data_IF_794745947818
#
_entry.id   IF_794745947818
#
_cell.length_a   1.000
_cell.length_b   1.000
_cell.length_c   1.000
_cell.angle_alpha   90.00
_cell.angle_beta   90.00
_cell.angle_gamma   90.00
#
_symmetry.space_group_name_H-M   'P 1'
#
loop_
_entity.id
_entity.type
_entity.pdbx_description
1 polymer ?
#
# COMPACT_ATOMS: atom_id res chain seq x y z
N UNK A 1 5.31 -6.05 0.57
CA UNK A 1 5.66 -4.36 0.65
C UNK A 1 7.42 -4.40 0.18
N UNK A 2 7.60 -3.24 -1.02
CA UNK A 2 9.77 -3.22 -0.42
C UNK A 2 10.00 -3.64 0.05
N UNK A 3 11.40 -4.78 0.40
CA UNK A 3 12.09 -5.34 1.49
C UNK A 3 13.08 -3.81 2.12
N UNK A 4 12.95 -2.85 1.49
CA UNK A 4 14.03 -1.51 1.57
C UNK A 4 13.04 -0.20 1.87
N UNK A 5 12.04 -0.75 2.53
CA UNK A 5 10.60 0.33 2.58
C UNK A 5 10.61 0.33 4.49
N UNK A 6 11.19 1.25 5.08
CA UNK A 6 10.83 1.63 6.32
C UNK A 6 9.00 1.95 6.60
N UNK A 7 8.19 1.35 7.47
CA UNK A 7 6.91 1.71 7.62
C UNK A 7 6.85 2.83 8.91
N UNK A 8 6.61 3.80 9.22
CA UNK A 8 6.31 4.82 10.32
C UNK A 8 5.16 5.01 10.73
N UNK A 9 3.97 4.02 11.34
CA UNK A 9 2.71 4.47 11.82
C UNK A 9 2.62 5.70 12.51
N UNK A 10 1.84 6.46 12.26
CA UNK A 10 1.44 7.83 12.41
C UNK A 10 0.10 7.88 12.64
N UNK A 11 -0.78 8.74 13.76
CA UNK A 11 -2.30 9.00 13.75
C UNK A 11 -3.19 9.02 12.72
N UNK A 12 -2.43 9.99 11.48
CA UNK A 12 -2.90 10.27 10.59
C UNK A 12 -2.75 8.66 9.57
N UNK A 13 -2.18 7.64 9.38
CA UNK A 13 -1.37 6.68 8.53
C UNK A 13 -0.51 6.31 8.45
N UNK A 14 0.70 6.31 8.14
CA UNK A 14 1.60 6.32 8.32
C UNK A 14 3.20 7.34 7.08
N UNK A 15 4.50 6.86 7.52
CA UNK A 15 5.34 7.65 6.77
C UNK A 15 5.95 6.16 6.18
N UNK A 16 6.11 6.33 4.94
CA UNK A 16 6.93 5.07 4.01
C UNK A 16 8.46 6.05 3.75
N UNK A 17 9.23 5.42 3.91
CA UNK A 17 10.38 5.51 3.84
C UNK A 17 11.38 4.48 3.14
N UNK A 18 11.86 4.50 1.82
CA UNK A 18 12.51 3.85 0.72
C UNK A 18 13.97 3.96 0.98
N UNK A 19 14.67 3.03 1.55
CA UNK A 19 16.42 3.40 1.80
C UNK A 19 17.31 3.66 0.26
N UNK A 20 17.01 2.67 -0.98
CA UNK A 20 17.30 2.76 -2.14
C UNK A 20 16.91 4.33 -2.45
N UNK A 21 16.06 4.61 -2.79
CA UNK A 21 15.44 5.84 -3.65
C UNK A 21 15.67 6.86 -2.75
N UNK A 22 15.85 7.06 -1.27
CA UNK A 22 15.41 7.40 -0.31
C UNK A 22 14.52 8.73 -1.00
N UNK A 23 13.38 8.14 -1.56
CA UNK A 23 11.82 8.88 -0.94
C UNK A 23 11.44 8.32 0.01
N UNK A 24 10.65 9.37 0.15
CA UNK A 24 9.54 9.57 1.49
C UNK A 24 8.59 9.71 1.22
N UNK A 25 7.46 9.04 1.58
CA UNK A 25 5.70 9.07 0.92
C UNK A 25 5.04 8.91 2.03
N UNK A 26 3.90 10.04 2.21
CA UNK A 26 2.70 10.18 3.35
C UNK A 26 1.66 9.23 2.86
N UNK A 27 1.37 7.96 3.78
CA UNK A 27 -0.49 7.71 3.74
C UNK A 27 -1.17 8.12 4.86
N UNK A 28 -1.91 9.33 4.00
CA UNK A 28 -2.75 10.15 5.04
C UNK A 28 -4.40 9.65 5.42
N UNK A 29 -4.20 8.21 5.33
CA UNK A 29 -5.26 7.92 5.21
C UNK A 29 -5.29 6.30 5.69
N UNK A 30 -6.05 5.71 7.22
CA UNK A 30 -6.03 4.47 8.04
C UNK A 30 -6.39 3.14 6.97
N UNK A 31 -7.46 3.08 5.97
CA UNK A 31 -7.64 2.36 5.11
C UNK A 31 -6.56 1.97 4.43
N UNK A 32 -5.80 3.16 3.60
CA UNK A 32 -4.40 2.77 2.62
C UNK A 32 -3.44 2.11 3.42
N UNK A 33 -3.09 2.33 4.45
CA UNK A 33 -2.24 1.82 5.51
C UNK A 33 -2.71 0.22 5.61
N UNK A 34 -4.04 -0.08 6.08
CA UNK A 34 -4.38 -1.45 6.34
C UNK A 34 -4.29 -2.66 5.18
N UNK A 35 -5.15 -1.74 4.10
CA UNK A 35 -4.89 -2.50 2.58
C UNK A 35 -3.72 -2.53 2.23
N UNK A 36 -3.05 -1.60 2.29
CA UNK A 36 -1.04 -2.10 1.84
C UNK A 36 -0.16 -3.18 3.02
N UNK A 37 -1.00 -3.20 4.19
CA UNK A 37 -0.53 -4.61 4.87
C UNK A 37 -1.59 -6.18 4.88
N UNK A 38 -2.26 -5.86 4.24
CA UNK A 38 -3.36 -7.36 4.14
C UNK A 38 -3.00 -7.49 2.88
N UNK A 39 -1.89 -7.20 2.11
CA UNK A 39 -2.52 -6.98 0.40
C UNK A 39 -1.72 -8.54 -0.17
N UNK A 40 -0.48 -8.59 0.75
CA UNK A 40 -0.21 -10.43 0.31
C UNK A 40 -1.20 -11.34 1.24
N UNK A 41 -2.25 -11.40 2.22
CA UNK A 41 -3.33 -12.15 2.03
C UNK A 41 -4.26 -12.50 1.39
N UNK A 42 -4.11 -11.64 0.25
CA UNK A 42 -5.58 -11.17 -0.60
C UNK A 42 -4.95 -11.70 -2.29
N UNK A 43 -6.01 -12.38 -2.76
CA UNK A 43 -5.35 -12.79 -4.25
C UNK A 43 -5.09 -11.16 -5.25
N UNK A 44 -5.81 -10.16 -4.90
CA UNK A 44 -5.34 -9.27 -5.70
C UNK A 44 -6.06 -7.92 -4.69
N UNK A 45 -5.70 -6.74 -5.53
CA UNK A 45 -5.71 -5.28 -5.19
C UNK A 45 -7.41 -5.25 -4.20
N UNK A 46 -8.50 -5.20 -5.66
CA UNK A 46 -9.76 -5.49 -5.06
C UNK A 46 -10.35 -5.96 -4.41
N UNK A 47 -9.64 -7.33 -3.60
CA UNK A 47 -10.22 -8.34 -2.80
C UNK A 47 -9.94 -7.71 -1.36
N UNK A 48 -8.41 -7.09 -1.22
CA UNK A 48 -8.45 -6.35 -0.20
C UNK A 48 -9.04 -5.31 0.40
N UNK A 49 -8.95 -4.56 -0.78
CA UNK A 49 -10.20 -2.75 -1.00
C UNK A 49 -11.11 -3.64 -0.04
N UNK A 50 -12.21 -4.57 -0.73
CA UNK A 50 -13.57 -4.91 -0.22
C UNK A 50 -13.55 -5.68 1.24
N UNK A 51 -12.39 -6.45 1.45
CA UNK A 51 -12.54 -6.87 2.96
C UNK A 51 -11.83 -5.85 4.31
N UNK A 52 -11.20 -4.05 3.58
CA UNK A 52 -11.17 -3.33 4.25
C UNK A 52 -13.15 -2.29 4.40
N UNK A 53 -13.80 -2.90 3.82
CA UNK A 53 -14.58 -2.44 3.55
C UNK A 53 -14.77 -1.53 2.68
N UNK A 54 -14.33 -1.02 1.25
CA UNK A 54 -14.39 -0.12 0.51
C UNK A 54 -15.15 -0.49 -0.66
N UNK A 55 -15.91 -0.24 -0.87
CA UNK A 55 -17.07 -0.29 -2.26
C UNK A 55 -16.40 -0.21 -3.09
N UNK A 56 -17.07 -0.92 -4.15
CA UNK A 56 -16.29 -1.01 -5.60
C UNK A 56 -16.07 0.43 -6.54
N UNK A 57 -17.32 1.34 -6.37
CA UNK A 57 -17.41 2.49 -6.47
C UNK A 57 -17.00 3.47 -5.86
N UNK A 58 -16.08 3.47 -4.59
CA UNK A 58 -14.81 3.98 -4.05
C UNK A 58 -13.65 3.77 -3.94
N UNK A 59 -13.75 2.33 -5.12
CA UNK A 59 -11.91 2.27 -5.09
C UNK A 59 -11.01 2.80 -6.05
N UNK A 60 -11.67 3.65 -6.85
CA UNK A 60 -10.77 4.65 -7.81
C UNK A 60 -9.54 5.24 -7.06
N UNK A 61 -9.69 6.15 -6.06
CA UNK A 61 -8.66 6.74 -5.44
C UNK A 61 -8.02 6.16 -4.27
N UNK A 62 -8.08 4.52 -4.14
CA UNK A 62 -7.32 3.89 -3.05
C UNK A 62 -6.55 3.19 -4.87
N UNK A 63 -7.04 2.90 -5.87
CA UNK A 63 -6.11 2.28 -7.08
C UNK A 63 -5.20 2.94 -7.12
N UNK A 64 -5.50 4.35 -7.58
CA UNK A 64 -4.37 5.70 -7.91
C UNK A 64 -3.68 6.13 -6.86
N UNK A 65 -3.69 6.03 -5.17
CA UNK A 65 -3.08 6.18 -4.43
C UNK A 65 -2.03 4.99 -4.63
N UNK A 66 -2.47 3.04 -4.68
CA UNK A 66 -1.47 2.33 -4.61
C UNK A 66 -0.59 2.37 -5.66
N UNK A 67 -0.95 3.02 -7.03
CA UNK A 67 -0.28 3.18 -8.40
C UNK A 67 1.09 4.23 -8.11
N UNK A 68 0.68 5.20 -7.35
CA UNK A 68 1.83 5.98 -6.86
C UNK A 68 2.90 5.31 -6.22
N UNK A 69 2.01 4.08 -5.55
CA UNK A 69 3.03 3.75 -4.13
C UNK A 69 4.24 2.55 -5.11
N UNK A 70 3.40 1.95 -6.05
CA UNK A 70 4.21 1.06 -7.61
C UNK A 70 5.09 1.76 -7.77
N UNK A 71 4.78 3.17 -8.78
CA UNK A 71 5.48 3.72 -9.52
C UNK A 71 7.01 4.37 -8.84
N UNK A 72 6.60 4.42 -7.05
CA UNK A 72 7.47 5.16 -6.78
C UNK A 72 7.91 3.65 -5.61
N UNK A 73 8.19 2.29 -6.28
CA UNK A 73 8.59 1.65 -5.89
C UNK A 73 8.60 1.31 -4.25
N UNK A 74 7.80 1.79 -3.70
CA UNK A 74 7.11 1.42 -2.07
C UNK A 74 6.68 0.36 -2.08
N UNK A 75 5.68 0.06 -3.16
CA UNK A 75 5.29 -1.70 -3.44
C UNK A 75 5.77 -2.29 -4.34
N UNK A 76 6.07 -3.53 -4.43
CA UNK A 76 5.83 -4.22 -5.85
C UNK A 76 4.76 -5.47 -5.63
N UNK A 77 5.31 -6.57 -6.76
CA UNK A 77 4.33 -7.62 -6.50
C UNK A 77 5.18 -8.20 -5.49
N UNK A 78 3.94 -9.58 -5.31
CA UNK A 78 4.86 -10.22 -4.74
C UNK A 78 5.69 -11.38 -5.14
N UNK A 79 6.57 -11.43 -5.16
CA UNK A 79 8.13 -12.45 -5.74
C UNK A 79 7.04 -14.29 -5.49
N UNK A 80 6.78 -14.60 -6.68
CA UNK A 80 6.27 -16.01 -6.49
C UNK A 80 7.48 -16.52 -5.96
N UNK A 81 7.84 -16.66 -4.84
CA UNK A 81 8.77 -17.60 -4.07
C UNK A 81 8.83 -19.52 -4.37
N UNK A 82 8.64 -19.70 -5.79
CA UNK A 82 8.99 -21.06 -5.59
C UNK A 82 9.47 -22.01 -5.40
#
# INVERSE_FOLDING_TARGET
>A
MHPQVAVRPEPFGALLYHFGTRKLSFLKNRTILSVVRSLADHPDVRAALRAEGVDDSEQGPYLHALGVLIDSRMLVPQEDHQ
#
